data_IF_967735986449
#
_entry.id   IF_967735986449
#
_cell.length_a   1.000
_cell.length_b   1.000
_cell.length_c   1.000
_cell.angle_alpha   90.00
_cell.angle_beta   90.00
_cell.angle_gamma   90.00
#
_symmetry.space_group_name_H-M   'P 1'
#
loop_
_entity.id
_entity.type
_entity.pdbx_description
1 polymer ?
#
# COMPACT_ATOMS: atom_id res chain seq x y z
N UNK A 1 -1.11 -0.16 66.52
CA UNK A 1 -0.41 -0.86 65.19
C UNK A 1 0.79 -0.18 64.23
N UNK A 2 0.88 0.82 63.93
CA UNK A 2 1.02 2.05 63.36
C UNK A 2 2.40 2.04 64.02
N UNK A 3 2.43 2.68 65.17
CA UNK A 3 3.34 2.68 65.97
C UNK A 3 4.68 1.51 65.88
N UNK A 4 4.52 0.34 65.70
CA UNK A 4 5.26 -0.71 65.96
C UNK A 4 5.54 -1.02 64.77
N UNK A 5 5.12 -0.43 63.33
CA UNK A 5 5.25 -0.48 61.92
C UNK A 5 6.31 0.56 62.28
N UNK A 6 6.25 1.65 62.71
CA UNK A 6 7.41 2.67 62.70
C UNK A 6 9.17 2.45 62.98
N UNK A 7 8.36 1.68 63.73
CA UNK A 7 10.06 1.14 65.25
C UNK A 7 10.65 0.01 64.40
N UNK A 8 9.90 -0.43 63.49
CA UNK A 8 10.40 -1.81 62.69
C UNK A 8 11.00 -1.28 61.95
N UNK A 9 10.26 -0.28 61.06
CA UNK A 9 11.16 0.47 59.47
C UNK A 9 11.76 1.31 60.34
N UNK A 10 12.21 2.16 61.21
CA UNK A 10 13.56 2.75 61.66
C UNK A 10 14.46 1.99 62.21
N UNK A 11 14.25 0.47 62.04
CA UNK A 11 15.42 -0.33 62.58
C UNK A 11 15.69 -0.97 61.61
N UNK A 12 14.95 -1.14 60.71
CA UNK A 12 15.72 -1.37 59.41
C UNK A 12 16.34 -0.83 58.05
N UNK A 13 16.20 0.75 58.12
CA UNK A 13 16.55 1.93 57.94
C UNK A 13 17.97 2.38 58.93
N UNK A 14 18.04 1.89 59.91
CA UNK A 14 19.46 1.49 60.80
C UNK A 14 20.61 0.86 59.96
N UNK A 15 20.41 -0.35 59.11
CA UNK A 15 21.42 -1.15 58.55
C UNK A 15 21.17 -0.71 57.12
N UNK A 16 23.04 -0.01 57.59
CA UNK A 16 23.44 0.27 56.08
C UNK A 16 23.02 -0.78 54.96
N UNK A 17 23.03 -1.63 54.86
CA UNK A 17 22.81 -3.10 53.63
C UNK A 17 21.70 -3.11 53.13
N UNK A 18 20.59 -2.46 54.03
CA UNK A 18 18.96 -2.81 54.11
C UNK A 18 18.54 -1.16 52.79
N UNK A 19 19.33 -0.37 53.99
CA UNK A 19 18.95 1.14 53.07
C UNK A 19 19.66 0.99 51.58
N UNK A 20 20.99 0.12 51.36
CA UNK A 20 21.17 0.30 49.56
C UNK A 20 20.56 -0.64 48.99
N UNK A 21 19.82 -1.84 49.52
CA UNK A 21 18.69 -2.38 49.06
C UNK A 21 17.98 -1.75 48.44
N UNK A 22 17.06 -1.22 49.49
CA UNK A 22 16.01 -0.52 48.94
C UNK A 22 16.23 1.09 48.02
N UNK A 23 17.06 1.55 48.44
CA UNK A 23 17.47 2.17 46.92
C UNK A 23 17.96 1.57 45.84
N UNK A 24 18.76 0.69 45.28
CA UNK A 24 18.78 -0.25 44.40
C UNK A 24 17.14 -0.49 44.15
N UNK A 25 16.28 -1.52 44.32
CA UNK A 25 15.00 -1.70 44.17
C UNK A 25 13.87 -0.57 43.37
N UNK A 26 13.94 0.46 44.68
CA UNK A 26 13.23 1.53 43.50
C UNK A 26 14.50 2.32 42.62
N UNK A 27 15.44 2.51 42.12
CA UNK A 27 15.90 2.83 40.95
C UNK A 27 15.33 1.98 39.93
N UNK A 28 15.65 0.17 40.33
CA UNK A 28 15.19 -0.93 39.63
C UNK A 28 13.78 -0.47 38.95
N UNK A 29 12.66 -0.36 40.05
CA UNK A 29 11.52 0.16 39.27
C UNK A 29 11.12 1.42 38.88
N UNK A 30 11.78 2.45 39.05
CA UNK A 30 11.87 3.85 37.89
C UNK A 30 12.51 3.30 36.37
N UNK A 31 13.65 2.36 36.75
CA UNK A 31 13.85 1.68 35.00
C UNK A 31 12.92 1.04 34.44
N UNK A 32 12.33 0.16 34.72
CA UNK A 32 11.48 -0.47 34.64
C UNK A 32 9.82 0.16 34.27
N UNK A 33 9.52 1.37 34.84
CA UNK A 33 8.44 1.79 34.20
C UNK A 33 8.77 2.78 33.31
N UNK A 34 9.98 3.25 33.06
CA UNK A 34 10.93 3.99 31.49
C UNK A 34 11.26 3.46 30.85
N UNK A 35 11.34 1.58 30.84
CA UNK A 35 11.25 0.96 29.50
C UNK A 35 9.51 0.92 29.22
N UNK A 36 9.09 0.27 29.87
CA UNK A 36 7.41 0.12 29.79
C UNK A 36 6.76 1.60 29.30
N UNK A 37 7.11 2.68 29.36
CA UNK A 37 6.27 4.11 28.44
C UNK A 37 6.92 4.16 27.62
N UNK A 38 8.09 3.92 27.37
CA UNK A 38 9.13 3.75 25.91
C UNK A 38 8.36 2.39 25.02
N UNK A 39 8.51 1.28 25.06
CA UNK A 39 8.31 0.32 24.74
C UNK A 39 6.39 0.33 24.42
N UNK A 40 5.89 0.68 25.17
CA UNK A 40 3.92 0.06 25.40
C UNK A 40 3.34 1.26 24.57
N UNK A 41 3.92 2.76 25.84
CA UNK A 41 3.21 3.91 24.99
C UNK A 41 3.55 4.60 24.22
N UNK A 42 5.15 4.68 23.97
CA UNK A 42 5.70 5.12 22.92
C UNK A 42 6.49 4.76 21.65
N UNK A 43 6.20 3.40 21.77
CA UNK A 43 6.67 2.25 20.69
C UNK A 43 5.66 2.18 19.69
N UNK A 44 4.45 2.69 19.57
CA UNK A 44 3.55 2.93 18.21
C UNK A 44 4.26 4.17 17.17
N UNK A 45 4.58 5.57 17.99
CA UNK A 45 5.08 6.64 17.51
C UNK A 45 6.53 6.72 17.03
N UNK A 46 7.50 5.65 17.76
CA UNK A 46 8.75 5.69 17.42
C UNK A 46 9.06 4.27 15.72
N UNK A 47 7.89 3.76 16.35
CA UNK A 47 7.81 2.38 14.61
C UNK A 47 7.33 3.37 13.72
N UNK A 48 5.84 3.83 13.73
CA UNK A 48 5.73 5.13 12.67
C UNK A 48 6.82 6.02 12.40
N UNK A 49 7.63 6.69 13.27
CA UNK A 49 8.91 7.39 12.63
C UNK A 49 9.82 7.19 11.98
N UNK A 50 10.61 5.50 12.38
CA UNK A 50 11.24 4.51 11.68
C UNK A 50 10.79 4.34 10.06
N UNK A 51 10.16 4.27 9.79
CA UNK A 51 8.74 4.09 8.61
C UNK A 51 9.56 5.33 7.36
N UNK A 52 9.03 6.60 8.21
CA UNK A 52 9.53 7.81 7.37
C UNK A 52 11.07 7.66 6.92
N UNK A 53 12.07 7.46 7.44
CA UNK A 53 13.50 7.53 7.51
C UNK A 53 13.71 6.53 7.10
N UNK A 54 13.32 5.71 6.02
CA UNK A 54 14.13 4.89 5.64
C UNK A 54 14.53 5.36 4.29
N UNK A 55 15.76 5.31 4.19
CA UNK A 55 16.54 5.72 2.68
C UNK A 55 16.41 4.78 1.60
N UNK A 56 15.93 5.28 1.01
CA UNK A 56 15.99 4.22 -0.36
C UNK A 56 16.93 5.02 -1.38
N UNK A 57 18.14 4.18 -1.76
CA UNK A 57 19.08 4.46 -2.44
C UNK A 57 18.72 4.19 -4.19
N UNK A 58 18.34 5.63 -4.75
CA UNK A 58 17.56 5.36 -6.18
C UNK A 58 19.06 5.55 -7.24
N UNK A 59 19.61 4.23 -8.10
CA UNK A 59 20.22 4.19 -8.39
C UNK A 59 19.68 5.00 -10.34
N UNK A 60 20.00 6.16 -10.21
CA UNK A 60 19.92 6.74 -11.67
C UNK A 60 21.02 6.42 -12.77
N UNK A 61 20.66 5.92 -13.99
CA UNK A 61 21.56 5.90 -14.91
C UNK A 61 22.27 7.62 -15.18
N UNK A 62 23.14 7.36 -15.67
CA UNK A 62 23.57 8.40 -16.39
C UNK A 62 23.14 8.82 -17.97
N UNK A 63 22.91 9.97 -18.27
CA UNK A 63 22.63 10.22 -19.65
C UNK A 63 23.75 9.83 -20.78
N UNK A 64 22.97 9.29 -21.67
CA UNK A 64 24.09 8.78 -22.89
C UNK A 64 24.88 10.34 -23.50
N UNK A 65 25.59 10.06 -24.00
CA UNK A 65 26.25 11.09 -25.11
C UNK A 65 25.61 11.43 -25.96
N UNK A 66 25.70 12.84 -26.37
CA UNK A 66 24.96 12.81 -28.24
C UNK A 66 26.08 12.50 -29.36
N UNK A 67 25.50 12.05 -30.34
CA UNK A 67 26.00 11.72 -31.03
C UNK A 67 26.37 12.54 -32.41
N UNK A 68 27.22 13.32 -33.44
CA UNK A 68 27.79 14.21 -33.93
C UNK A 68 28.29 13.20 -35.45
N UNK A 69 27.88 13.72 -36.76
CA UNK A 69 28.88 13.43 -37.75
C UNK A 69 30.00 14.19 -37.79
N UNK A 70 30.99 13.63 -38.71
CA UNK A 70 32.52 14.89 -38.85
C UNK A 70 32.46 16.01 -39.11
N UNK A 71 31.46 16.61 -39.45
CA UNK A 71 31.21 18.04 -39.81
C UNK A 71 30.66 18.54 -38.20
N UNK A 72 30.48 18.06 -37.16
CA UNK A 72 29.53 18.47 -35.97
C UNK A 72 27.84 18.80 -36.12
N UNK A 73 27.66 17.92 -36.77
CA UNK A 73 26.05 18.00 -37.41
C UNK A 73 25.42 17.17 -35.98
N UNK A 74 24.60 17.40 -35.87
CA UNK A 74 23.82 16.30 -34.46
C UNK A 74 23.16 15.06 -35.26
N UNK A 75 23.65 13.97 -35.07
CA UNK A 75 22.81 13.05 -35.83
C UNK A 75 21.99 12.43 -34.84
N UNK A 76 22.31 12.03 -33.19
CA UNK A 76 21.43 11.69 -32.58
C UNK A 76 21.66 12.29 -30.90
N UNK A 77 20.45 12.67 -30.13
CA UNK A 77 20.81 13.25 -29.14
C UNK A 77 19.28 12.93 -27.97
N UNK A 78 19.97 12.91 -26.86
CA UNK A 78 18.89 12.50 -25.73
C UNK A 78 17.85 13.47 -25.03
N UNK A 79 16.68 12.96 -25.70
CA UNK A 79 15.19 13.90 -25.02
C UNK A 79 15.29 13.53 -23.90
N UNK A 80 15.15 14.29 -23.04
CA UNK A 80 14.81 14.49 -21.07
C UNK A 80 13.38 13.95 -21.25
N UNK A 81 13.11 12.83 -21.09
CA UNK A 81 11.98 12.37 -20.72
C UNK A 81 11.29 12.32 -19.18
N UNK A 82 10.66 12.78 -18.19
CA UNK A 82 10.13 12.53 -17.18
C UNK A 82 9.18 11.45 -16.87
N UNK A 83 9.24 10.59 -16.40
CA UNK A 83 8.33 9.55 -15.67
C UNK A 83 7.81 9.76 -13.87
N UNK A 84 6.45 9.49 -13.30
CA UNK A 84 5.99 9.34 -12.26
C UNK A 84 5.67 8.17 -12.48
N UNK A 85 6.24 7.38 -11.06
CA UNK A 85 6.06 6.02 -10.92
C UNK A 85 5.36 5.91 -9.54
N UNK A 86 3.99 5.48 -9.65
CA UNK A 86 3.49 5.05 -8.19
C UNK A 86 3.97 3.90 -7.79
N UNK A 87 4.58 4.40 -6.44
CA UNK A 87 5.52 3.36 -5.34
C UNK A 87 4.25 2.70 -4.51
N UNK A 88 4.12 1.62 -4.50
CA UNK A 88 3.11 1.29 -3.39
C UNK A 88 4.01 1.00 -1.51
N UNK A 89 3.82 2.24 -0.86
CA UNK A 89 4.59 2.26 0.14
C UNK A 89 3.61 2.27 1.09
N UNK A 90 4.09 2.07 2.63
CA UNK A 90 3.61 1.90 4.03
C UNK A 90 3.53 3.69 4.01
N UNK A 91 4.04 3.86 3.78
CA UNK A 91 3.32 5.82 3.97
C UNK A 91 1.75 6.25 3.49
N UNK A 92 1.33 5.06 2.78
CA UNK A 92 -0.36 5.16 2.51
C UNK A 92 -0.62 4.71 3.82
N UNK A 93 -0.31 3.76 4.75
CA UNK A 93 -1.22 2.96 6.19
C UNK A 93 -0.57 4.19 7.13
N UNK A 94 0.41 4.77 7.16
CA UNK A 94 0.42 6.11 8.42
C UNK A 94 -0.37 7.01 8.05
N UNK A 95 -0.54 7.24 6.54
CA UNK A 95 -1.89 8.63 6.22
C UNK A 95 -2.98 8.09 7.04
N UNK A 96 -3.84 6.38 6.23
CA UNK A 96 -4.43 6.12 6.84
C UNK A 96 -4.88 5.91 8.44
N UNK A 97 -4.14 5.62 9.12
CA UNK A 97 -4.37 5.98 10.69
C UNK A 97 -4.39 7.08 11.02
N UNK A 98 -3.83 8.11 10.17
CA UNK A 98 -3.76 9.56 10.97
C UNK A 98 -5.86 10.05 10.76
N UNK A 99 -5.67 9.49 9.37
CA UNK A 99 -6.80 10.48 9.17
C UNK A 99 -8.19 9.62 9.36
N UNK A 100 -8.03 8.13 9.99
CA UNK A 100 -9.45 7.59 10.16
C UNK A 100 -9.48 6.85 8.58
N UNK A 101 -9.14 6.61 7.80
CA UNK A 101 -9.82 6.18 6.80
C UNK A 101 -8.64 4.44 6.31
N UNK A 102 -9.21 3.83 4.87
CA UNK A 102 -8.45 3.10 4.88
C UNK A 102 -7.10 3.62 3.73
N UNK A 103 -6.52 2.51 3.71
CA UNK A 103 -5.33 2.63 2.86
C UNK A 103 -5.57 2.60 1.59
N UNK A 104 -6.81 1.86 1.06
CA UNK A 104 -7.24 2.23 -0.61
C UNK A 104 -7.42 3.50 -0.74
N UNK A 105 -8.33 4.00 0.44
CA UNK A 105 -8.80 5.09 0.10
C UNK A 105 -8.16 6.59 0.12
N UNK A 106 -6.68 6.28 0.63
CA UNK A 106 -5.90 7.67 0.57
C UNK A 106 -4.83 7.06 -0.81
N UNK A 107 -4.70 6.48 -1.01
CA UNK A 107 -4.04 5.69 -2.86
C UNK A 107 -4.79 6.06 -3.51
N UNK A 108 -6.13 5.91 -3.74
CA UNK A 108 -7.33 6.54 -4.57
C UNK A 108 -7.34 7.52 -4.87
N UNK A 109 -7.47 8.44 -3.89
CA UNK A 109 -7.45 9.77 -3.61
C UNK A 109 -6.33 10.47 -4.22
N UNK A 110 -4.92 9.97 -4.29
CA UNK A 110 -3.68 10.55 -4.65
C UNK A 110 -3.50 10.54 -5.96
N UNK A 111 -3.96 9.07 -6.35
CA UNK A 111 -3.79 9.00 -7.75
C UNK A 111 -5.00 9.54 -8.73
N UNK A 112 -5.83 9.46 -8.23
CA UNK A 112 -7.12 10.29 -8.48
C UNK A 112 -6.56 12.13 -9.42
N UNK A 113 -6.13 12.98 -8.34
CA UNK A 113 -5.51 14.10 -7.86
C UNK A 113 -4.70 14.15 -9.06
N UNK A 114 -3.03 12.59 -9.25
CA UNK A 114 -2.22 12.94 -10.06
C UNK A 114 -3.08 12.36 -11.93
N UNK A 115 -4.02 12.23 -12.27
CA UNK A 115 -4.46 11.44 -13.27
C UNK A 115 -4.94 13.05 -13.63
N UNK A 116 -5.53 13.85 -12.31
CA UNK A 116 -6.65 14.52 -12.98
C UNK A 116 -5.13 15.70 -13.25
N UNK A 117 -4.10 16.08 -12.59
CA UNK A 117 -3.06 17.11 -13.29
C UNK A 117 -2.66 16.68 -14.95
N UNK A 118 -2.49 15.38 -14.84
CA UNK A 118 -2.15 14.94 -15.99
C UNK A 118 -2.93 15.11 -17.05
N UNK A 119 -4.28 14.64 -16.82
CA UNK A 119 -5.23 15.24 -18.51
C UNK A 119 -5.08 16.42 -18.42
N UNK A 120 -5.41 17.56 -17.43
CA UNK A 120 -5.18 19.17 -17.77
C UNK A 120 -3.74 19.44 -18.76
N UNK A 121 -2.88 18.81 -18.43
CA UNK A 121 -1.80 18.99 -19.02
C UNK A 121 -1.38 17.93 -20.44
N UNK A 122 -2.62 17.64 -20.86
CA UNK A 122 -2.43 16.37 -21.95
C UNK A 122 -1.62 15.64 -22.28
N UNK A 123 -1.34 15.03 -20.67
CA UNK A 123 -0.21 14.24 -20.58
C UNK A 123 -1.41 12.59 -20.51
N UNK A 124 -0.54 11.38 -20.76
CA UNK A 124 -1.21 10.07 -20.69
C UNK A 124 -0.53 9.40 -20.09
N UNK A 125 -1.06 8.36 -19.49
CA UNK A 125 -1.12 7.53 -18.22
C UNK A 125 -1.06 6.10 -18.83
N UNK A 126 0.28 4.82 -18.45
CA UNK A 126 0.25 3.83 -19.09
C UNK A 126 -1.58 2.95 -18.18
N UNK A 127 -1.77 2.23 -19.28
CA UNK A 127 -3.13 1.29 -19.53
C UNK A 127 -3.20 -0.23 -19.53
N UNK A 128 -3.03 -0.76 -18.63
CA UNK A 128 -2.82 -1.92 -18.92
C UNK A 128 -4.23 -2.85 -18.49
N UNK A 129 -5.09 -2.29 -18.28
CA UNK A 129 -6.06 -2.85 -18.06
C UNK A 129 -7.21 -3.08 -19.35
N UNK A 130 -7.24 -4.13 -20.05
CA UNK A 130 -7.94 -4.42 -21.26
C UNK A 130 -9.58 -4.22 -21.30
N UNK A 131 -10.01 -3.30 -19.94
CA UNK A 131 -11.67 -3.32 -20.27
C UNK A 131 -11.48 -1.53 -20.82
N UNK A 132 -12.28 -0.90 -21.41
CA UNK A 132 -13.01 0.27 -22.05
C UNK A 132 -14.06 0.83 -21.35
N UNK A 133 -14.58 1.75 -20.95
CA UNK A 133 -15.83 2.26 -20.99
C UNK A 133 -16.75 2.78 -21.94
N UNK A 134 -17.72 2.75 -22.91
CA UNK A 134 -17.90 3.03 -23.99
C UNK A 134 -18.82 4.38 -23.43
N UNK A 135 -19.07 5.31 -24.36
CA UNK A 135 -20.11 6.01 -24.43
C UNK A 135 -21.25 6.06 -23.96
N UNK A 136 -21.84 4.58 -24.44
CA UNK A 136 -22.98 4.51 -24.03
C UNK A 136 -23.14 4.03 -22.26
N UNK A 137 -22.69 3.75 -21.54
CA UNK A 137 -22.00 4.05 -20.30
C UNK A 137 -21.75 2.28 -19.96
N UNK A 138 -21.76 1.39 -21.10
CA UNK A 138 -21.43 0.03 -20.88
C UNK A 138 -19.60 -0.09 -20.87
N UNK A 139 -19.01 -0.92 -20.18
CA UNK A 139 -17.92 -1.60 -20.02
C UNK A 139 -17.62 -2.85 -21.53
N UNK A 140 -17.00 -2.66 -22.36
CA UNK A 140 -16.44 -4.15 -22.87
C UNK A 140 -14.98 -4.09 -22.74
N UNK A 141 -14.60 -5.95 -23.14
CA UNK A 141 -12.98 -5.69 -23.25
C UNK A 141 -12.54 -5.45 -24.43
N UNK A 142 -11.39 -4.81 -24.54
CA UNK A 142 -10.62 -4.68 -25.68
C UNK A 142 -9.90 -5.57 -26.47
N UNK A 143 -8.94 -6.97 -25.47
CA UNK A 143 -8.37 -8.27 -25.61
C UNK A 143 -9.61 -9.11 -26.14
N UNK A 144 -9.14 -10.10 -26.41
CA UNK A 144 -10.19 -11.38 -26.92
C UNK A 144 -9.02 -13.02 -26.77
N UNK A 145 -9.78 -13.95 -26.84
CA UNK A 145 -8.84 -15.07 -26.74
C UNK A 145 -8.25 -15.32 -25.61
N UNK A 146 -6.86 -15.62 -25.52
CA UNK A 146 -5.51 -16.14 -24.53
C UNK A 146 -5.26 -14.99 -23.63
N UNK A 147 -4.77 -13.51 -24.40
CA UNK A 147 -4.76 -12.83 -23.81
C UNK A 147 -5.75 -12.04 -22.72
N UNK A 148 -7.32 -12.28 -22.64
CA UNK A 148 -8.23 -11.98 -21.81
C UNK A 148 -8.31 -12.97 -20.77
N UNK A 149 -7.73 -14.24 -21.29
CA UNK A 149 -7.93 -15.57 -20.33
C UNK A 149 -7.13 -14.92 -19.59
N UNK A 150 -5.72 -14.89 -19.58
CA UNK A 150 -4.60 -14.47 -18.79
C UNK A 150 -4.91 -13.31 -17.73
N UNK A 151 -5.40 -12.33 -18.73
CA UNK A 151 -5.79 -11.00 -17.70
C UNK A 151 -6.97 -11.67 -16.83
N UNK A 152 -7.86 -12.35 -16.72
CA UNK A 152 -9.13 -12.56 -16.00
C UNK A 152 -8.74 -13.41 -14.71
N UNK A 153 -7.62 -14.82 -15.14
CA UNK A 153 -7.04 -15.33 -14.22
C UNK A 153 -5.86 -14.32 -13.49
N UNK A 154 -5.60 -13.35 -13.98
CA UNK A 154 -4.51 -12.57 -13.19
C UNK A 154 -5.67 -11.78 -12.34
N UNK A 155 -6.51 -11.08 -12.27
CA UNK A 155 -7.41 -10.39 -11.73
C UNK A 155 -7.81 -11.35 -10.42
N UNK A 156 -8.83 -12.43 -10.80
CA UNK A 156 -9.26 -13.57 -9.79
C UNK A 156 -8.63 -14.09 -9.20
N UNK A 157 -6.93 -14.35 -9.33
CA UNK A 157 -6.30 -14.72 -8.86
C UNK A 157 -6.23 -16.55 -8.80
N UNK A 158 -6.58 -16.84 -10.22
CA UNK A 158 -6.59 -18.42 -10.94
C UNK A 158 -5.89 -18.91 -11.05
N UNK A 159 -5.46 -19.63 -9.72
CA UNK A 159 -3.94 -20.76 -9.67
C UNK A 159 -4.29 -21.66 -11.11
N UNK A 160 -2.75 -22.47 -11.01
CA UNK A 160 -3.00 -23.46 -11.79
C UNK A 160 -3.61 -24.94 -11.39
N UNK A 161 -3.80 -24.84 -9.90
CA UNK A 161 -4.60 -26.22 -9.58
C UNK A 161 -5.68 -26.75 -10.15
N UNK A 162 -5.28 -28.35 -10.60
CA UNK A 162 -6.27 -29.23 -10.78
C UNK A 162 -7.01 -30.30 -10.09
N UNK A 163 -6.54 -29.99 -8.13
CA UNK A 163 -7.62 -30.35 -7.54
C UNK A 163 -8.62 -29.52 -6.79
N UNK A 164 -9.56 -29.20 -7.54
CA UNK A 164 -10.21 -27.82 -6.99
C UNK A 164 -11.78 -29.20 -6.64
N UNK A 165 -12.16 -28.62 -5.50
CA UNK A 165 -13.53 -28.92 -5.34
C UNK A 165 -14.90 -28.68 -6.45
N UNK A 166 -15.84 -28.97 -6.32
CA UNK A 166 -16.97 -28.74 -7.14
C UNK A 166 -17.27 -27.37 -7.26
N UNK A 167 -17.24 -27.07 -5.90
CA UNK A 167 -17.68 -25.30 -5.78
C UNK A 167 -16.59 -24.83 -6.52
N UNK A 168 -15.63 -24.66 -6.11
CA UNK A 168 -14.21 -24.25 -6.46
C UNK A 168 -14.23 -23.94 -8.30
N UNK A 169 -14.47 -25.24 -8.99
CA UNK A 169 -14.79 -25.35 -10.30
C UNK A 169 -15.82 -24.58 -10.78
N UNK A 170 -17.19 -24.32 -10.59
CA UNK A 170 -18.37 -23.73 -10.66
C UNK A 170 -17.84 -22.06 -10.48
N UNK A 171 -17.50 -22.19 -9.61
CA UNK A 171 -16.88 -20.47 -9.12
C UNK A 171 -15.88 -19.60 -10.75
N UNK A 172 -14.92 -21.13 -10.64
CA UNK A 172 -13.73 -20.73 -11.71
C UNK A 172 -14.49 -20.35 -13.09
N UNK A 173 -15.29 -21.08 -13.55
CA UNK A 173 -15.72 -21.26 -14.29
C UNK A 173 -16.99 -19.81 -14.50
N UNK A 174 -17.38 -19.55 -13.67
CA UNK A 174 -18.40 -18.27 -13.64
C UNK A 174 -17.06 -17.02 -13.66
N UNK A 175 -15.90 -17.08 -13.01
CA UNK A 175 -14.97 -15.88 -13.00
C UNK A 175 -14.40 -15.82 -14.46
N UNK A 176 -13.91 -16.72 -14.92
CA UNK A 176 -13.28 -16.86 -16.30
C UNK A 176 -14.73 -16.33 -17.66
N UNK A 177 -15.78 -16.81 -17.13
CA UNK A 177 -16.97 -15.98 -18.23
C UNK A 177 -17.49 -14.84 -17.73
N UNK A 178 -16.97 -14.12 -17.03
CA UNK A 178 -17.27 -13.08 -16.47
C UNK A 178 -17.19 -12.02 -17.65
N UNK A 179 -18.52 -10.78 -17.30
CA UNK A 179 -18.39 -9.66 -18.39
C UNK A 179 -17.52 -8.64 -17.90
N UNK A 180 -17.14 -7.97 -19.00
CA UNK A 180 -16.28 -6.53 -18.55
C UNK A 180 -16.82 -5.82 -17.28
N UNK A 181 -18.36 -5.60 -17.37
CA UNK A 181 -18.84 -4.83 -15.98
C UNK A 181 -18.50 -5.86 -14.62
N UNK A 182 -18.83 -6.42 -14.64
CA UNK A 182 -18.70 -8.01 -13.76
C UNK A 182 -17.48 -7.96 -13.17
N UNK A 183 -16.24 -7.68 -14.40
CA UNK A 183 -14.69 -7.93 -13.74
C UNK A 183 -14.57 -6.63 -13.47
N UNK A 184 -14.86 -5.36 -13.75
CA UNK A 184 -14.76 -4.14 -13.27
C UNK A 184 -15.16 -3.67 -12.12
N UNK A 185 -16.57 -4.45 -11.27
CA UNK A 185 -17.33 -3.65 -10.34
C UNK A 185 -16.46 -5.37 -9.20
N UNK A 186 -15.84 -5.96 -9.46
CA UNK A 186 -15.09 -7.10 -9.05
C UNK A 186 -14.20 -5.91 -8.47
N UNK A 187 -13.09 -5.56 -9.55
CA UNK A 187 -11.59 -5.06 -9.17
C UNK A 187 -12.02 -3.75 -8.77
N UNK A 188 -13.33 -2.73 -8.41
CA UNK A 188 -13.75 -1.87 -7.68
C UNK A 188 -13.88 -1.87 -6.37
N UNK A 189 -14.54 -3.37 -5.91
CA UNK A 189 -15.17 -3.85 -4.63
C UNK A 189 -15.38 -4.76 -4.26
N UNK A 190 -15.16 -6.26 -4.69
CA UNK A 190 -14.69 -7.56 -4.90
C UNK A 190 -15.96 -8.43 -4.97
N UNK A 191 -17.04 -7.70 -5.46
CA UNK A 191 -18.25 -9.02 -5.21
C UNK A 191 -18.47 -9.92 -6.77
N UNK A 192 -17.68 -10.21 -7.40
CA UNK A 192 -17.85 -11.49 -7.90
C UNK A 192 -16.69 -12.96 -7.50
N UNK A 193 -15.59 -12.25 -6.51
CA UNK A 193 -15.09 -13.53 -5.78
C UNK A 193 -14.86 -14.16 -4.27
N UNK A 194 -14.35 -14.90 -3.99
CA UNK A 194 -13.90 -15.38 -3.14
C UNK A 194 -13.57 -14.96 -2.27
N UNK A 195 -12.93 -14.63 -1.00
CA UNK A 195 -12.38 -13.77 -0.49
C UNK A 195 -10.82 -14.50 -0.38
N UNK A 196 -9.96 -12.85 -0.77
CA UNK A 196 -8.67 -13.02 -0.42
C UNK A 196 -7.50 -13.33 -1.79
N UNK A 197 -7.86 -14.05 -3.21
CA UNK A 197 -6.60 -14.01 -3.96
C UNK A 197 -6.66 -13.22 -4.76
N UNK A 198 -7.74 -12.36 -4.79
CA UNK A 198 -8.12 -11.57 -6.33
C UNK A 198 -7.19 -10.40 -5.88
N UNK A 199 -6.92 -9.21 -7.15
CA UNK A 199 -6.88 -7.95 -7.19
C UNK A 199 -8.22 -7.03 -6.98
N UNK A 200 -8.12 -6.36 -5.78
CA UNK A 200 -9.35 -5.58 -5.58
C UNK A 200 -8.71 -4.09 -5.01
N UNK A 201 -9.11 -3.05 -5.44
CA UNK A 201 -8.70 -2.08 -5.37
C UNK A 201 -9.75 -1.11 -4.06
N UNK A 202 -10.88 -1.24 -3.96
CA UNK A 202 -11.94 -0.60 -3.30
C UNK A 202 -12.21 0.64 -3.31
N UNK A 203 -12.69 0.86 -4.50
CA UNK A 203 -12.55 2.38 -5.25
C UNK A 203 -13.81 2.88 -4.59
N UNK A 204 -14.12 3.88 -3.88
CA UNK A 204 -15.71 4.51 -3.32
C UNK A 204 -16.60 4.71 -4.83
N UNK A 205 -17.70 4.65 -4.36
CA UNK A 205 -18.99 4.46 -5.25
C UNK A 205 -18.85 6.51 -5.95
N UNK A 206 -18.42 7.23 -5.26
CA UNK A 206 -18.40 8.87 -5.17
C UNK A 206 -17.57 8.83 -6.68
N UNK A 207 -16.41 8.27 -6.98
CA UNK A 207 -15.90 8.08 -8.32
C UNK A 207 -16.57 7.56 -9.65
N UNK A 208 -16.99 8.91 -10.58
CA UNK A 208 -17.71 8.10 -11.82
C UNK A 208 -16.70 7.07 -12.45
N UNK A 209 -17.68 5.85 -12.75
CA UNK A 209 -16.98 4.81 -13.21
C UNK A 209 -15.98 5.00 -14.53
N UNK A 210 -15.78 5.80 -15.33
CA UNK A 210 -14.82 6.68 -15.75
C UNK A 210 -13.39 6.67 -14.92
N UNK A 211 -13.74 7.42 -14.14
CA UNK A 211 -12.51 7.67 -13.62
C UNK A 211 -12.06 6.71 -12.58
N UNK A 212 -12.90 6.08 -12.14
CA UNK A 212 -12.72 4.57 -11.38
C UNK A 212 -11.62 3.65 -11.72
N UNK A 213 -12.07 3.47 -13.51
CA UNK A 213 -11.28 2.77 -14.45
C UNK A 213 -9.91 3.15 -14.52
N UNK A 214 -9.60 4.57 -14.89
CA UNK A 214 -8.19 5.30 -14.39
C UNK A 214 -7.49 4.98 -13.24
N UNK A 215 -8.30 5.05 -12.52
CA UNK A 215 -7.60 4.72 -10.82
C UNK A 215 -7.17 3.16 -11.20
N UNK A 216 -7.97 2.42 -11.41
CA UNK A 216 -7.41 0.79 -11.33
C UNK A 216 -6.84 0.75 -12.69
N UNK A 217 -6.45 1.08 -13.16
CA UNK A 217 -5.55 1.08 -14.92
C UNK A 217 -3.89 1.64 -13.96
N UNK A 218 -3.59 2.78 -13.20
CA UNK A 218 -2.89 2.80 -12.73
C UNK A 218 -2.00 1.94 -11.69
N UNK A 219 -3.62 1.41 -10.40
CA UNK A 219 -3.23 0.35 -9.32
C UNK A 219 -2.90 -0.73 -10.46
N UNK A 220 -2.84 -1.40 -11.58
CA UNK A 220 -2.97 -2.47 -12.13
C UNK A 220 -2.08 -2.56 -12.52
N UNK A 221 -0.96 -1.67 -12.48
CA UNK A 221 0.57 -1.40 -13.42
C UNK A 221 1.40 -1.24 -12.29
N UNK A 222 1.23 -0.83 -10.86
CA UNK A 222 2.05 -0.74 -10.09
C UNK A 222 2.37 -2.22 -9.12
#
# INVERSE_FOLDING_TARGET
MLRKIYEKAEKLLANRLLALIILIVVLYCVLIGRVFVLQIVEGQSHKNDFTYKVQKTVKTSGTRGNIYDVNGKLLAYNKLVYTVNFQNDNAFQTLAAKNGTSESYEKNKVIYKVIKILERNGDSFINEIPIEYTGSGKFRFTETGSKLKKFKRDVFGIGNSTDLSKSEKELRDKQLNATAEQVFEYLRNGTLGSAGTGKMFDIDKSYSKKDALKIMSVRYSA
#
